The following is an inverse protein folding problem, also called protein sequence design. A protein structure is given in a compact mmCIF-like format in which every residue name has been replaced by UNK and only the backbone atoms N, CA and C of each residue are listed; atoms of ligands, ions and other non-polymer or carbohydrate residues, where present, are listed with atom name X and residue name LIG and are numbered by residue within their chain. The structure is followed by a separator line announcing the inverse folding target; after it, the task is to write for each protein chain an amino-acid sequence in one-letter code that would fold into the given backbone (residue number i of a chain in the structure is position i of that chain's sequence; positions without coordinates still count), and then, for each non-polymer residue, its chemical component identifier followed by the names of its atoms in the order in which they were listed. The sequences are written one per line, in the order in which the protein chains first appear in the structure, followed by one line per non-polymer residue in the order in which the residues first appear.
data_IF_466859389304
#
_entry.id   IF_466859389304
#
_cell.length_a   1.000
_cell.length_b   1.000
_cell.length_c   1.000
_cell.angle_alpha   90.00
_cell.angle_beta   90.00
_cell.angle_gamma   90.00
#
_symmetry.space_group_name_H-M   'P 1'
#
loop_
_entity.id
_entity.type
_entity.pdbx_description
1 polymer ?
#
# COMPACT_ATOMS: atom_id res chain seq x y z
N UNK A 1 -5.84 -11.55 -14.50
CA UNK A 1 -4.51 -12.11 -13.37
C UNK A 1 -4.16 -10.46 -12.92
N UNK A 2 -4.58 -10.74 -11.20
CA UNK A 2 -3.48 -9.53 -10.90
C UNK A 2 -2.17 -9.98 -11.06
N UNK A 3 -1.30 -9.26 -10.48
CA UNK A 3 0.29 -9.04 -11.01
C UNK A 3 0.16 -10.01 -9.53
N UNK A 4 0.99 -11.56 -9.58
CA UNK A 4 1.48 -12.11 -8.34
C UNK A 4 1.96 -11.54 -6.92
N UNK A 5 2.85 -10.41 -7.43
CA UNK A 5 3.36 -9.32 -6.49
C UNK A 5 2.48 -8.79 -5.95
N UNK A 6 1.22 -7.82 -5.71
CA UNK A 6 0.20 -7.59 -5.26
C UNK A 6 -0.21 -7.94 -3.70
N UNK A 7 -0.83 -8.93 -4.31
CA UNK A 7 -1.23 -9.80 -2.79
C UNK A 7 0.24 -9.89 -1.72
N UNK A 8 1.19 -10.38 -2.09
CA UNK A 8 2.37 -11.02 -1.35
C UNK A 8 2.65 -9.66 -0.99
N UNK A 9 2.65 -8.50 -1.38
CA UNK A 9 3.01 -7.05 -0.72
C UNK A 9 1.81 -6.61 0.19
N UNK A 10 0.33 -6.60 -0.07
CA UNK A 10 -0.22 -6.34 0.99
C UNK A 10 -0.44 -7.68 2.03
N UNK A 11 0.20 -8.43 1.96
CA UNK A 11 0.11 -9.24 2.94
C UNK A 11 1.32 -9.04 3.48
N UNK A 12 2.48 -8.84 3.57
CA UNK A 12 3.99 -8.83 4.02
C UNK A 12 3.35 -7.07 4.68
N UNK A 13 2.62 -5.58 4.13
CA UNK A 13 2.37 -4.73 5.59
C UNK A 13 1.58 -4.70 6.25
N UNK A 14 0.52 -5.87 6.42
CA UNK A 14 -0.56 -5.87 6.88
C UNK A 14 0.04 -6.74 8.28
N UNK A 15 0.78 -7.79 7.90
CA UNK A 15 2.01 -9.02 8.62
C UNK A 15 3.04 -7.53 9.70
N UNK A 16 3.59 -6.70 9.31
CA UNK A 16 4.42 -5.71 9.29
C UNK A 16 4.05 -4.33 10.29
N UNK A 17 2.70 -3.75 9.71
CA UNK A 17 1.87 -3.29 10.89
C UNK A 17 0.57 -3.67 11.25
N UNK A 18 0.86 -5.18 11.48
CA UNK A 18 -0.66 -5.55 12.20
C UNK A 18 -1.45 -5.23 12.32
N UNK A 19 -2.24 -4.29 10.96
CA UNK A 19 -3.20 -4.17 10.35
C UNK A 19 -3.83 -5.26 9.22
N UNK A 20 -5.39 -5.05 9.25
CA UNK A 20 -5.98 -6.40 8.66
C UNK A 20 -5.39 -6.35 7.27
N UNK A 21 -5.67 -6.78 6.34
CA UNK A 21 -5.54 -6.98 5.07
C UNK A 21 -6.41 -6.25 4.12
N UNK A 22 -7.44 -6.22 4.45
CA UNK A 22 -8.41 -5.59 3.60
C UNK A 22 -8.26 -3.81 3.48
N UNK A 23 -8.24 -3.55 5.34
CA UNK A 23 -7.76 -2.23 5.18
C UNK A 23 -6.19 -1.76 4.37
N UNK A 24 -5.26 -2.35 3.98
CA UNK A 24 -3.97 -2.34 3.76
C UNK A 24 -4.71 -2.40 2.23
N UNK A 25 -5.51 -3.21 1.60
CA UNK A 25 -5.67 -3.42 0.19
C UNK A 25 -6.59 -2.35 -0.18
N UNK A 26 -7.31 -1.36 0.42
CA UNK A 26 -7.98 -0.79 0.11
C UNK A 26 -7.17 0.50 0.39
N UNK A 27 -6.47 0.54 0.93
CA UNK A 27 -5.45 1.69 1.26
C UNK A 27 -4.37 1.82 -0.09
N UNK A 28 -3.63 0.74 -0.15
CA UNK A 28 -2.70 0.33 -1.23
C UNK A 28 -3.77 0.95 -2.72
N UNK A 29 -5.08 0.44 -2.80
CA UNK A 29 -5.72 0.97 -3.98
C UNK A 29 -5.87 2.18 -4.38
N UNK A 30 -6.41 2.65 -2.83
CA UNK A 30 -6.49 4.22 -2.87
C UNK A 30 -5.24 5.40 -3.27
N UNK A 31 -3.86 4.52 -3.12
CA UNK A 31 -2.71 5.63 -3.48
C UNK A 31 -2.54 4.76 -4.41
N UNK A 32 -2.75 3.35 -5.32
CA UNK A 32 -2.73 3.58 -6.61
C UNK A 32 -3.19 4.37 -7.06
N UNK A 33 -4.48 4.32 -7.48
CA UNK A 33 -5.45 5.54 -8.09
C UNK A 33 -4.40 7.08 -8.43
N UNK A 34 -4.83 7.44 -7.03
CA UNK A 34 -3.78 8.86 -6.85
C UNK A 34 -2.42 8.48 -7.85
N UNK A 35 -1.55 7.84 -7.85
CA UNK A 35 -0.13 7.95 -7.93
C UNK A 35 -0.43 7.68 -9.79
N UNK A 36 -1.20 5.99 -9.94
CA UNK A 36 -1.39 5.99 -11.22
C UNK A 36 -1.78 7.15 -12.32
N UNK A 37 -2.71 8.00 -11.76
CA UNK A 37 -3.31 9.32 -12.19
C UNK A 37 -1.64 10.16 -12.63
N UNK A 38 -1.94 10.53 -14.10
CA UNK A 38 -0.40 10.89 -15.05
C UNK A 38 0.35 10.12 -14.57
N UNK A 39 0.78 8.95 -14.22
CA UNK A 39 1.96 8.57 -14.21
C UNK A 39 2.51 7.60 -15.48
N UNK A 40 3.71 7.86 -15.90
CA UNK A 40 3.82 7.62 -17.55
C UNK A 40 4.53 6.41 -17.20
N UNK A 41 4.90 6.12 -16.11
CA UNK A 41 5.72 4.37 -15.91
C UNK A 41 5.04 4.10 -14.37
N UNK A 42 4.33 2.57 -14.43
CA UNK A 42 3.54 1.98 -13.45
C UNK A 42 4.96 1.22 -13.09
N UNK A 43 6.02 0.95 -13.24
CA UNK A 43 7.00 0.15 -12.22
C UNK A 43 7.55 0.05 -11.47
N UNK A 44 7.50 1.56 -10.90
CA UNK A 44 7.90 1.86 -9.71
C UNK A 44 7.14 2.42 -8.89
N UNK A 45 5.14 2.38 -9.46
CA UNK A 45 4.45 3.01 -8.33
C UNK A 45 4.03 1.47 -7.64
N UNK A 46 4.53 0.70 -7.78
CA UNK A 46 4.36 -0.51 -6.99
C UNK A 46 5.12 -0.29 -5.47
N UNK A 47 6.76 0.66 -5.72
CA UNK A 47 7.37 0.95 -4.46
C UNK A 47 6.86 1.58 -4.02
N UNK A 48 6.74 3.03 -4.57
CA UNK A 48 5.66 4.35 -3.80
C UNK A 48 5.02 3.83 -3.63
N UNK A 49 3.67 3.16 -3.59
CA UNK A 49 2.21 3.23 -2.90
C UNK A 49 2.90 2.12 -2.10
N UNK A 50 3.71 1.31 -2.00
CA UNK A 50 4.10 0.02 -0.82
C UNK A 50 4.78 1.17 0.40
N UNK A 51 5.72 1.94 0.22
CA UNK A 51 6.46 2.98 0.78
C UNK A 51 5.39 3.74 1.66
N UNK A 52 4.58 4.43 1.03
CA UNK A 52 3.30 5.54 1.09
C UNK A 52 2.86 4.43 2.39
N UNK A 53 1.71 3.62 1.84
CA UNK A 53 1.05 2.61 2.51
C UNK A 53 1.96 2.30 3.79
N UNK A 54 3.10 1.87 3.94
CA UNK A 54 3.48 1.54 4.97
C UNK A 54 3.96 2.73 5.77
N UNK A 55 4.02 4.29 5.50
CA UNK A 55 4.47 5.05 6.25
C UNK A 55 3.18 5.77 7.11
N UNK A 56 2.14 5.52 6.08
CA UNK A 56 0.53 6.09 6.73
C UNK A 56 0.02 5.34 7.80
N UNK A 57 0.25 3.98 7.86
CA UNK A 57 0.23 2.77 9.04
C UNK A 57 1.07 3.20 9.67
N UNK A 58 2.08 3.23 9.90
CA UNK A 58 3.02 3.88 10.99
C UNK A 58 2.98 5.14 11.87
N UNK A 59 2.04 6.26 10.55
CA UNK A 59 1.53 7.37 11.44
C UNK A 59 -0.14 7.04 11.91
N UNK A 60 -0.98 6.49 11.07
CA UNK A 60 -1.68 6.22 11.82
C UNK A 60 -1.50 5.17 13.31
N UNK A 61 -0.66 4.20 13.63
CA UNK A 61 -0.18 3.63 14.69
C UNK A 61 -0.10 4.61 15.72
N UNK A 62 0.48 6.04 15.50
CA UNK A 62 1.25 6.73 16.67
C UNK A 62 0.53 7.82 17.05
N UNK A 63 -0.43 8.04 15.48
CA UNK A 63 -1.71 8.88 16.45
C UNK A 63 -2.58 8.40 16.81
N UNK A 64 -2.69 7.42 17.42
CA UNK A 64 -3.85 6.34 18.29
C UNK A 64 -2.93 6.65 19.81
N UNK A 65 -1.51 6.96 20.17
CA UNK A 65 -1.21 6.56 21.24
C UNK A 65 -1.16 8.00 22.19
#
# INVERSE_FOLDING_TARGET
MAPPNFEHVVKTIASDTNTSTETVSKMYADTWAEYSDGARILDYLTVLVTKRVRENLRGVSRDLH
#
